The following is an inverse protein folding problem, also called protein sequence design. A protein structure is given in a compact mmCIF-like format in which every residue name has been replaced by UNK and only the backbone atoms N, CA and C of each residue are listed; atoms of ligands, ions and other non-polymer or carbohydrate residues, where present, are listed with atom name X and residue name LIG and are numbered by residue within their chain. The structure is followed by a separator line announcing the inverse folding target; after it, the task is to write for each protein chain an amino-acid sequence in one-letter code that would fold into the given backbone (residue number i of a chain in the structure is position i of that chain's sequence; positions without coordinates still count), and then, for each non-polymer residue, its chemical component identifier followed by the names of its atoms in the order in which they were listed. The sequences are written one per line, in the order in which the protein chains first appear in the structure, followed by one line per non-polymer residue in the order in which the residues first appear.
data_IF_408014517013
#
_entry.id   IF_408014517013
#
_cell.length_a   1.000
_cell.length_b   1.000
_cell.length_c   1.000
_cell.angle_alpha   90.00
_cell.angle_beta   90.00
_cell.angle_gamma   90.00
#
_symmetry.space_group_name_H-M   'P 1'
#
loop_
_entity.id
_entity.type
_entity.pdbx_description
1 polymer ?
#
# COMPACT_ATOMS: atom_id res chain seq x y z
N UNK A 1 12.06 -7.42 -9.33
CA UNK A 1 11.72 -8.70 -9.50
C UNK A 1 10.71 -9.23 -10.68
N UNK A 2 10.77 -10.48 -10.79
CA UNK A 2 9.85 -11.12 -11.79
C UNK A 2 8.67 -10.96 -11.76
N UNK A 3 7.38 -11.39 -12.66
CA UNK A 3 5.79 -11.21 -12.34
C UNK A 3 5.52 -12.21 -11.48
N UNK A 4 5.12 -12.57 -10.55
CA UNK A 4 4.32 -13.73 -9.84
C UNK A 4 3.55 -14.49 -11.12
N UNK A 5 4.08 -15.77 -10.48
CA UNK A 5 2.93 -16.99 -11.83
C UNK A 5 1.76 -17.15 -11.38
N UNK A 6 1.22 -16.42 -10.44
CA UNK A 6 -0.27 -16.20 -10.71
C UNK A 6 -0.68 -14.97 -9.74
N UNK A 7 -1.77 -14.63 -9.70
CA UNK A 7 -2.13 -13.56 -8.66
C UNK A 7 -3.45 -14.34 -7.86
N UNK A 8 -3.84 -13.95 -7.06
CA UNK A 8 -5.34 -14.57 -5.77
C UNK A 8 -6.08 -12.95 -6.19
N UNK A 9 -7.17 -12.76 -6.72
CA UNK A 9 -8.02 -11.67 -6.49
C UNK A 9 -9.54 -12.02 -5.36
N UNK A 10 -10.08 -11.08 -4.80
CA UNK A 10 -10.96 -11.38 -4.27
C UNK A 10 -12.29 -11.45 -5.27
N UNK A 11 -12.38 -10.95 -6.30
CA UNK A 11 -13.57 -10.75 -7.04
C UNK A 11 -13.24 -10.84 -8.18
N UNK A 12 -13.82 -11.61 -9.21
CA UNK A 12 -13.39 -10.86 -11.10
C UNK A 12 -13.73 -9.66 -10.84
N UNK A 13 -13.06 -9.13 -12.08
CA UNK A 13 -13.01 -7.50 -12.75
C UNK A 13 -13.83 -7.44 -13.73
N UNK A 14 -15.18 -6.38 -12.90
CA UNK A 14 -15.71 -6.28 -14.24
C UNK A 14 -14.89 -5.66 -15.62
N UNK A 15 -15.97 -6.42 -16.58
CA UNK A 15 -15.35 -5.73 -18.37
C UNK A 15 -15.13 -3.64 -18.57
N UNK A 16 -14.26 -3.99 -19.30
CA UNK A 16 -14.02 -2.04 -19.07
C UNK A 16 -15.32 -1.64 -19.94
N UNK A 17 -15.62 -2.03 -20.54
CA UNK A 17 -16.82 -1.53 -21.68
C UNK A 17 -17.90 -1.14 -21.07
N UNK A 18 -18.20 -2.27 -20.20
CA UNK A 18 -19.21 -1.77 -19.12
C UNK A 18 -19.37 -0.93 -18.07
N UNK A 19 -18.32 -1.00 -17.65
CA UNK A 19 -17.76 0.39 -16.64
C UNK A 19 -17.91 1.47 -17.22
N UNK A 20 -17.05 1.28 -18.32
CA UNK A 20 -17.26 2.61 -18.93
C UNK A 20 -18.47 3.09 -19.92
N UNK A 21 -19.31 2.51 -19.97
CA UNK A 21 -20.86 2.83 -20.98
C UNK A 21 -21.44 3.48 -19.29
N UNK A 22 -21.16 2.37 -18.14
CA UNK A 22 -21.87 3.31 -17.09
C UNK A 22 -21.77 4.71 -16.83
N UNK A 23 -19.89 4.97 -16.38
CA UNK A 23 -19.82 6.39 -16.01
C UNK A 23 -19.91 7.49 -17.40
N UNK A 24 -19.65 6.70 -18.68
CA UNK A 24 -20.20 7.92 -19.98
C UNK A 24 -22.08 8.10 -19.66
N UNK A 25 -22.50 7.50 -19.18
CA UNK A 25 -24.29 7.51 -19.06
C UNK A 25 -24.54 8.02 -17.82
N UNK A 26 -24.12 8.81 -16.79
CA UNK A 26 -24.14 8.67 -15.57
C UNK A 26 -23.73 9.92 -15.41
N UNK A 27 -24.29 10.66 -14.53
CA UNK A 27 -24.26 12.17 -14.28
C UNK A 27 -22.94 12.03 -12.75
N UNK A 28 -22.00 11.72 -13.32
CA UNK A 28 -20.64 10.76 -12.13
C UNK A 28 -20.07 11.84 -11.29
N UNK A 29 -20.09 13.01 -12.45
CA UNK A 29 -19.09 14.11 -12.06
C UNK A 29 -20.02 15.53 -11.58
N UNK A 30 -19.00 16.40 -10.93
CA UNK A 30 -19.38 17.77 -10.55
C UNK A 30 -20.24 18.72 -11.60
N UNK A 31 -19.15 18.95 -12.79
CA UNK A 31 -19.38 19.52 -13.74
C UNK A 31 -19.88 18.13 -15.18
N UNK A 32 -21.03 19.11 -15.92
CA UNK A 32 -21.08 18.63 -16.90
C UNK A 32 -20.04 18.76 -18.34
N UNK A 33 -19.21 19.26 -18.25
CA UNK A 33 -17.65 18.99 -18.83
C UNK A 33 -16.76 18.30 -18.83
N UNK A 34 -17.20 18.17 -17.66
CA UNK A 34 -16.44 16.93 -17.30
C UNK A 34 -16.00 15.67 -18.03
N UNK A 35 -15.19 15.24 -18.64
CA UNK A 35 -15.29 13.69 -19.73
C UNK A 35 -14.08 12.80 -18.75
N UNK A 36 -14.57 11.44 -19.22
CA UNK A 36 -13.69 10.47 -18.87
C UNK A 36 -12.71 10.89 -19.80
N UNK A 37 -11.56 10.96 -19.70
CA UNK A 37 -10.28 10.89 -20.10
C UNK A 37 -9.48 9.56 -20.19
N UNK A 38 -9.68 8.34 -19.05
CA UNK A 38 -8.84 7.64 -18.61
C UNK A 38 -9.86 6.67 -17.90
N UNK A 39 -9.43 5.45 -17.86
CA UNK A 39 -9.88 4.39 -17.02
C UNK A 39 -8.62 3.34 -16.72
N UNK A 40 -8.41 3.41 -15.43
CA UNK A 40 -7.03 2.48 -15.21
C UNK A 40 -8.02 1.34 -14.28
N UNK A 41 -7.22 -0.22 -14.78
CA UNK A 41 -7.69 -1.56 -13.41
C UNK A 41 -6.50 -1.04 -12.87
N UNK A 42 -6.87 -1.45 -10.99
CA UNK A 42 -5.82 -1.37 -10.03
C UNK A 42 -6.27 -2.14 -9.56
N UNK A 43 -5.03 -3.34 -9.34
CA UNK A 43 -5.22 -4.38 -8.45
C UNK A 43 -4.40 -3.87 -6.99
N UNK A 44 -4.85 -3.71 -5.74
CA UNK A 44 -4.83 -3.30 -4.74
C UNK A 44 -4.03 -4.65 -3.94
N UNK A 45 -3.54 -4.73 -2.95
CA UNK A 45 -2.64 -5.77 -2.59
C UNK A 45 -3.08 -5.60 -1.06
N UNK A 46 -3.61 -6.83 -0.91
CA UNK A 46 -4.13 -6.82 0.42
C UNK A 46 -3.94 -8.50 1.10
N UNK A 47 -3.20 -8.52 2.63
CA UNK A 47 -3.20 -9.50 3.32
C UNK A 47 -4.67 -10.33 3.84
N UNK A 48 -4.82 -11.29 3.36
CA UNK A 48 -5.53 -12.38 4.20
C UNK A 48 -5.19 -12.79 5.63
N UNK A 49 -5.69 -12.25 6.61
CA UNK A 49 -5.06 -12.92 8.13
C UNK A 49 -6.03 -13.50 8.17
N UNK A 50 -5.81 -14.95 8.89
CA UNK A 50 -6.67 -15.96 8.97
C UNK A 50 -6.23 -15.87 10.99
N UNK A 51 -7.06 -15.30 11.65
CA UNK A 51 -6.86 -15.67 13.18
C UNK A 51 -7.49 -16.92 13.99
N UNK A 52 -6.80 -17.08 15.01
CA UNK A 52 -8.16 -18.35 15.47
C UNK A 52 -8.48 -17.28 17.32
N UNK A 53 -9.61 -17.50 17.64
CA UNK A 53 -10.26 -16.73 18.89
C UNK A 53 -10.53 -17.82 20.13
N UNK A 54 -10.79 -17.86 21.03
CA UNK A 54 -12.15 -18.88 22.37
C UNK A 54 -13.26 -18.19 22.28
N UNK A 55 -14.14 -18.24 21.64
CA UNK A 55 -15.43 -18.00 21.88
C UNK A 55 -16.72 -18.77 22.46
N UNK A 56 -17.35 -18.06 23.29
CA UNK A 56 -18.35 -18.83 23.70
C UNK A 56 -19.34 -19.44 23.37
N UNK A 57 -19.24 -20.88 23.65
CA UNK A 57 -20.06 -21.76 22.39
C UNK A 57 -21.58 -21.36 22.67
N UNK A 58 -22.65 -21.88 21.68
CA UNK A 58 -23.94 -21.21 21.79
C UNK A 58 -24.59 -22.73 22.38
N UNK A 59 -24.02 -23.73 22.62
CA UNK A 59 -24.24 -25.08 22.78
C UNK A 59 -23.48 -25.49 24.12
N UNK A 60 -23.84 -25.76 25.28
CA UNK A 60 -22.83 -26.25 26.69
C UNK A 60 -21.98 -25.55 27.00
N UNK A 61 -21.89 -24.94 27.67
CA UNK A 61 -20.28 -24.79 28.43
C UNK A 61 -19.07 -25.30 28.59
N UNK A 62 -18.81 -24.69 26.64
CA UNK A 62 -17.31 -25.19 26.38
C UNK A 62 -16.71 -24.07 25.94
N UNK A 63 -15.13 -23.46 26.08
CA UNK A 63 -15.02 -23.18 24.99
C UNK A 63 -14.45 -23.41 23.67
N UNK A 64 -15.15 -22.69 22.52
CA UNK A 64 -15.35 -23.38 21.26
C UNK A 64 -14.06 -22.52 20.78
N UNK A 65 -13.02 -22.98 19.94
CA UNK A 65 -12.00 -22.54 19.51
C UNK A 65 -13.35 -21.92 17.72
N UNK A 66 -13.05 -20.86 17.52
CA UNK A 66 -13.73 -20.04 16.32
C UNK A 66 -12.09 -19.13 15.52
N UNK A 67 -12.67 -18.74 14.44
CA UNK A 67 -12.01 -18.69 13.08
C UNK A 67 -12.27 -17.93 12.57
N UNK A 68 -11.47 -16.52 12.37
CA UNK A 68 -12.10 -15.15 11.43
C UNK A 68 -11.08 -14.75 10.85
N UNK A 69 -11.30 -13.54 9.76
CA UNK A 69 -10.49 -13.29 8.87
C UNK A 69 -10.71 -11.80 8.77
N UNK A 70 -9.65 -11.05 9.13
CA UNK A 70 -9.17 -9.69 8.69
C UNK A 70 -8.49 -9.29 7.36
N UNK A 71 -8.45 -8.35 6.88
CA UNK A 71 -7.90 -7.58 5.74
C UNK A 71 -6.70 -6.70 6.34
N UNK A 72 -5.67 -7.05 6.18
CA UNK A 72 -4.43 -6.07 6.47
C UNK A 72 -4.01 -5.26 4.71
N UNK A 73 -3.39 -3.64 5.16
CA UNK A 73 -2.91 -3.35 4.04
C UNK A 73 -1.47 -3.52 3.10
N UNK A 74 -1.59 -4.24 2.31
CA UNK A 74 -0.54 -4.52 1.47
C UNK A 74 0.45 -3.54 1.10
N UNK A 75 0.38 -2.00 1.68
CA UNK A 75 0.95 -1.02 0.88
C UNK A 75 1.55 -0.25 2.41
N UNK A 76 1.23 -1.05 3.42
CA UNK A 76 1.77 -0.41 4.65
C UNK A 76 1.08 1.04 4.57
N UNK A 77 0.75 1.62 3.61
CA UNK A 77 -0.19 3.27 4.00
C UNK A 77 -1.10 3.26 5.02
N UNK A 78 -1.85 3.12 6.18
CA UNK A 78 -2.54 2.81 6.97
C UNK A 78 -4.09 2.80 6.54
N UNK A 79 -4.40 2.25 5.18
CA UNK A 79 -5.73 2.03 4.72
C UNK A 79 -6.27 0.96 5.19
N UNK A 80 -6.25 0.21 6.46
CA UNK A 80 -7.01 -1.05 6.86
C UNK A 80 -8.11 -0.96 7.24
N UNK A 81 -8.55 0.38 7.82
CA UNK A 81 -10.08 0.56 7.95
C UNK A 81 -10.93 1.07 6.68
N UNK A 82 -10.67 1.11 5.77
CA UNK A 82 -11.49 0.99 4.32
C UNK A 82 -10.93 -0.01 3.76
N UNK A 83 -10.47 -1.08 3.89
CA UNK A 83 -10.43 -2.06 3.27
C UNK A 83 -11.11 -3.29 3.96
N UNK A 84 -11.21 -2.90 5.23
CA UNK A 84 -11.88 -3.79 5.98
C UNK A 84 -13.00 -4.14 5.86
N UNK A 85 -13.70 -2.94 4.94
CA UNK A 85 -14.95 -3.22 4.38
C UNK A 85 -15.29 -4.66 3.26
N UNK A 86 -14.13 -5.11 2.83
CA UNK A 86 -14.10 -5.97 1.78
C UNK A 86 -14.05 -7.26 2.13
N UNK A 87 -13.65 -7.40 3.29
CA UNK A 87 -13.31 -8.90 4.44
C UNK A 87 -14.17 -10.23 4.20
N UNK A 88 -15.60 -9.43 3.92
CA UNK A 88 -16.58 -11.13 3.23
C UNK A 88 -16.39 -11.37 1.80
N UNK A 89 -15.63 -10.42 1.24
CA UNK A 89 -15.71 -10.85 -0.35
C UNK A 89 -13.86 -11.57 -0.34
N UNK A 90 -13.21 -10.94 0.46
CA UNK A 90 -12.06 -11.26 0.69
C UNK A 90 -11.27 -12.78 1.03
N UNK A 91 -12.37 -13.83 1.63
CA UNK A 91 -12.26 -15.09 2.06
C UNK A 91 -12.36 -16.32 0.99
N UNK A 92 -13.34 -16.08 -0.18
CA UNK A 92 -12.96 -16.66 -1.37
C UNK A 92 -12.17 -15.98 -2.15
N UNK A 93 -10.79 -16.13 -2.53
CA UNK A 93 -9.79 -16.24 -3.41
C UNK A 93 -10.45 -16.47 -4.98
N UNK A 94 -10.35 -15.72 -6.35
CA UNK A 94 -9.63 -16.91 -7.59
C UNK A 94 -8.74 -16.76 -8.16
N UNK A 95 -7.65 -17.50 -8.43
CA UNK A 95 -6.60 -17.43 -8.67
C UNK A 95 -6.45 -17.19 -10.31
N UNK A 96 -5.92 -16.32 -10.63
CA UNK A 96 -5.49 -15.88 -12.11
C UNK A 96 -4.21 -15.19 -13.02
N UNK A 97 -4.62 -15.92 -13.94
CA UNK A 97 -2.88 -15.71 -14.64
C UNK A 97 -2.97 -14.22 -14.80
N UNK A 98 -1.62 -13.61 -14.60
CA UNK A 98 -1.50 -12.16 -14.75
C UNK A 98 -0.99 -12.04 -16.43
N UNK A 99 -0.95 -12.78 -16.82
CA UNK A 99 -0.75 -12.11 -18.34
C UNK A 99 -2.42 -11.87 -19.10
N UNK A 100 -3.39 -12.68 -18.11
CA UNK A 100 -4.79 -11.81 -18.62
C UNK A 100 -4.55 -10.47 -18.63
N UNK A 101 -3.60 -9.77 -17.57
CA UNK A 101 -3.55 -8.03 -17.56
C UNK A 101 -3.12 -7.74 -18.57
N UNK A 102 -3.13 -6.22 -18.92
CA UNK A 102 -2.54 -5.55 -19.60
C UNK A 102 -1.57 -4.97 -19.06
N UNK A 103 -0.77 -5.34 -18.22
CA UNK A 103 0.70 -4.84 -17.39
C UNK A 103 1.73 -3.66 -17.63
N UNK A 104 1.73 -3.60 -19.45
CA UNK A 104 2.29 -2.61 -20.05
C UNK A 104 3.88 -3.50 -20.31
N UNK A 105 3.17 -4.75 -20.10
CA UNK A 105 4.82 -5.96 -20.17
C UNK A 105 5.27 -5.32 -21.66
N UNK A 106 4.99 -5.19 -22.66
CA UNK A 106 5.15 -5.34 -24.06
C UNK A 106 5.43 -3.87 -24.37
N UNK A 107 5.91 -2.89 -23.41
CA UNK A 107 5.51 -1.69 -24.12
C UNK A 107 6.16 -0.17 -22.87
N UNK A 108 6.45 1.04 -22.89
CA UNK A 108 7.02 1.96 -22.26
C UNK A 108 6.05 2.71 -21.61
N UNK A 109 5.72 2.58 -20.72
CA UNK A 109 4.94 2.79 -19.73
C UNK A 109 3.41 1.95 -19.07
N UNK A 110 2.61 2.73 -18.21
CA UNK A 110 1.93 1.88 -17.65
C UNK A 110 0.94 0.88 -18.37
N UNK A 111 0.52 -0.58 -18.13
CA UNK A 111 0.04 -0.98 -18.52
C UNK A 111 -1.57 -0.18 -19.03
N UNK A 112 -3.00 -0.54 -19.14
CA UNK A 112 -4.11 -0.48 -18.72
C UNK A 112 -4.42 -1.08 -17.20
N UNK A 113 -3.87 -1.82 -16.90
CA UNK A 113 -3.80 -2.36 -15.01
C UNK A 113 -2.50 -2.10 -14.88
N UNK A 114 -2.52 -1.32 -13.67
CA UNK A 114 -1.59 -1.36 -12.70
C UNK A 114 -1.71 -2.30 -11.52
N UNK A 115 -0.92 -3.17 -11.71
CA UNK A 115 -0.50 -4.14 -9.93
C UNK A 115 0.40 -3.11 -9.15
N UNK A 116 -0.14 -3.38 -8.37
CA UNK A 116 0.39 -2.21 -7.02
C UNK A 116 1.21 -3.53 -6.14
N UNK A 117 2.26 -3.29 -6.30
CA UNK A 117 3.18 -4.01 -5.27
C UNK A 117 3.15 -4.27 -3.75
N UNK A 118 3.54 -5.42 -3.22
CA UNK A 118 3.39 -5.74 -1.64
C UNK A 118 4.38 -5.11 -1.29
N UNK A 119 4.35 -3.57 0.12
CA UNK A 119 5.20 -2.83 0.31
C UNK A 119 6.06 -3.67 1.51
N UNK A 120 5.53 -5.09 2.28
CA UNK A 120 6.15 -5.37 3.12
C UNK A 120 5.53 -7.44 3.39
N UNK A 121 6.49 -8.26 3.71
CA UNK A 121 6.43 -9.16 3.86
C UNK A 121 5.17 -10.15 4.92
N UNK A 122 4.59 -11.54 4.55
CA UNK A 122 3.97 -11.92 5.23
C UNK A 122 4.09 -12.49 6.30
N UNK A 123 5.61 -12.09 7.06
CA UNK A 123 5.60 -12.34 8.01
C UNK A 123 5.54 -10.94 9.14
N UNK A 124 5.61 -9.79 8.51
CA UNK A 124 5.25 -8.62 9.06
C UNK A 124 3.73 -8.07 9.52
N UNK A 125 2.97 -8.71 8.39
CA UNK A 125 1.57 -9.03 8.17
C UNK A 125 1.30 -9.94 9.57
N UNK A 126 1.51 -11.29 9.56
CA UNK A 126 1.66 -12.16 10.80
C UNK A 126 1.93 -11.19 12.01
N UNK A 127 2.58 -10.37 12.49
CA UNK A 127 2.96 -10.14 13.52
C UNK A 127 1.89 -8.88 13.71
N UNK A 128 1.33 -7.82 12.76
CA UNK A 128 0.76 -6.69 12.52
C UNK A 128 -0.92 -7.23 14.33
N UNK A 129 -0.98 -8.15 13.75
CA UNK A 129 -2.22 -8.51 14.41
C UNK A 129 -1.91 -8.56 16.12
N UNK A 130 -0.91 -9.79 16.38
CA UNK A 130 -0.42 -10.10 17.62
C UNK A 130 -0.08 -9.31 18.54
N UNK A 131 0.69 -7.97 17.73
CA UNK A 131 1.81 -6.67 18.12
C UNK A 131 0.35 -5.89 18.61
N UNK A 132 -0.34 -5.65 18.01
CA UNK A 132 -1.55 -4.01 17.88
C UNK A 132 -2.27 -4.67 19.46
N UNK A 133 -2.85 -6.30 19.77
CA UNK A 133 -3.75 -6.74 20.51
C UNK A 133 -2.34 -6.89 21.53
N UNK A 134 -0.90 -7.31 21.44
CA UNK A 134 0.05 -7.03 22.83
C UNK A 134 -0.07 -5.30 23.13
N UNK A 135 -0.35 -4.70 22.58
CA UNK A 135 -0.43 -2.86 22.77
C UNK A 135 -1.23 -2.68 23.95
N UNK A 136 -2.77 -3.41 22.91
CA UNK A 136 -3.47 -2.88 24.50
C UNK A 136 -3.52 -3.62 25.70
N UNK A 137 -3.03 -4.42 26.00
CA UNK A 137 -2.77 -5.05 27.02
C UNK A 137 -1.88 -4.53 27.84
N UNK A 138 -0.73 -3.55 27.13
CA UNK A 138 0.34 -3.33 28.09
C UNK A 138 0.13 -1.46 28.14
N UNK A 139 -1.25 -1.20 27.71
CA UNK A 139 -1.35 0.37 28.07
C UNK A 139 -2.19 0.61 28.78
N UNK A 140 -1.66 0.99 30.08
CA UNK A 140 -2.28 1.10 31.23
C UNK A 140 -3.74 2.58 31.83
N UNK A 141 -3.76 3.54 30.59
CA UNK A 141 -4.23 4.64 30.64
C UNK A 141 -5.28 4.43 29.24
N UNK A 142 -5.27 4.43 27.75
CA UNK A 142 -5.69 4.39 26.68
C UNK A 142 -6.53 3.06 26.33
N UNK A 143 -6.52 1.83 27.15
CA UNK A 143 -7.23 0.67 26.65
C UNK A 143 -8.26 0.87 25.59
N UNK A 144 -9.63 1.17 26.34
CA UNK A 144 -10.65 1.46 25.68
C UNK A 144 -10.71 2.29 24.46
N UNK A 145 -10.48 3.19 24.71
CA UNK A 145 -10.07 4.15 23.58
C UNK A 145 -9.26 3.37 22.07
N UNK A 146 -8.10 2.78 22.41
CA UNK A 146 -7.43 2.29 21.93
C UNK A 146 -8.05 0.78 21.06
N UNK A 147 -8.98 0.17 21.86
CA UNK A 147 -9.57 -0.70 21.81
C UNK A 147 -10.63 -0.68 20.48
N UNK A 148 -11.43 0.32 20.91
CA UNK A 148 -12.39 0.62 20.15
C UNK A 148 -11.91 0.92 18.68
N UNK A 149 -10.77 1.82 18.37
CA UNK A 149 -10.14 2.11 17.59
C UNK A 149 -9.37 0.66 16.93
N UNK A 150 -8.88 -0.12 17.49
CA UNK A 150 -9.04 -1.35 16.77
C UNK A 150 -10.13 -2.19 15.95
N UNK A 151 -11.03 -1.91 17.14
CA UNK A 151 -12.22 -2.73 16.54
C UNK A 151 -12.57 -2.01 14.89
N UNK A 152 -13.47 -0.84 15.15
CA UNK A 152 -12.91 -0.06 14.30
C UNK A 152 -11.78 -0.02 12.96
N UNK A 153 -10.67 -0.33 12.78
CA UNK A 153 -10.03 -0.65 12.05
C UNK A 153 -9.94 -1.78 11.50
N UNK A 154 -10.28 -2.93 11.66
CA UNK A 154 -10.41 -3.74 11.22
C UNK A 154 -11.47 -4.87 11.25
N UNK A 155 -12.99 -3.70 11.32
CA UNK A 155 -14.03 -4.27 11.61
C UNK A 155 -14.77 -5.50 12.31
N UNK A 156 -13.79 -5.80 13.56
CA UNK A 156 -14.26 -6.76 14.23
C UNK A 156 -15.70 -6.89 14.70
N UNK A 157 -15.87 -8.01 14.48
CA UNK A 157 -17.60 -8.54 15.14
C UNK A 157 -17.70 -7.86 16.61
N UNK A 158 -18.70 -7.63 17.11
CA UNK A 158 -18.79 -6.97 18.48
C UNK A 158 -18.61 -7.63 19.54
N UNK A 159 -18.53 -9.64 19.12
CA UNK A 159 -18.72 -10.67 20.08
C UNK A 159 -16.82 -10.68 19.95
N UNK A 160 -16.36 -10.57 19.30
CA UNK A 160 -14.83 -10.71 19.70
C UNK A 160 -14.18 -9.46 20.81
N UNK A 161 -13.46 -10.52 21.46
CA UNK A 161 -12.46 -10.08 23.14
C UNK A 161 -11.39 -10.54 22.61
N UNK A 162 -10.71 -8.82 22.82
CA UNK A 162 -8.84 -8.93 22.67
C UNK A 162 -8.35 -10.25 23.88
N UNK A 163 -8.78 -10.43 24.78
CA UNK A 163 -8.28 -11.69 25.17
C UNK A 163 -8.53 -12.68 24.86
N UNK A 164 -9.59 -13.30 24.07
CA UNK A 164 -9.42 -14.56 23.55
C UNK A 164 -8.80 -14.64 22.16
N UNK A 165 -8.15 -13.79 22.01
CA UNK A 165 -7.19 -13.96 20.70
C UNK A 165 -5.98 -15.35 21.14
N UNK A 166 -5.76 -15.68 20.52
CA UNK A 166 -5.02 -17.16 20.14
C UNK A 166 -4.11 -17.05 19.58
N UNK A 167 -4.07 -17.05 18.35
CA UNK A 167 -3.03 -16.86 17.11
C UNK A 167 -2.99 -16.60 15.74
N UNK A 168 -2.54 -16.02 14.86
CA UNK A 168 -2.56 -15.98 13.48
C UNK A 168 -2.36 -17.20 12.67
N UNK A 169 -3.63 -18.10 12.00
CA UNK A 169 -3.44 -19.37 11.41
C UNK A 169 -2.54 -19.37 10.21
N UNK A 170 -2.60 -18.18 9.23
CA UNK A 170 -2.51 -17.64 8.02
C UNK A 170 -2.12 -16.50 7.45
N UNK A 171 -1.74 -16.40 6.78
CA UNK A 171 -1.51 -15.07 6.24
C UNK A 171 -1.10 -15.77 4.95
N UNK A 172 -2.61 -14.77 3.58
CA UNK A 172 -2.08 -15.10 2.35
C UNK A 172 -2.04 -13.22 1.76
N UNK A 173 -1.49 -13.38 0.39
CA UNK A 173 -1.86 -12.12 -0.56
C UNK A 173 -2.62 -12.30 -0.98
N UNK A 174 -3.53 -11.17 -1.02
CA UNK A 174 -4.90 -11.47 -2.14
C UNK A 174 -4.45 -9.57 -2.97
N UNK A 175 -5.12 -9.44 -3.89
CA UNK A 175 -5.33 -8.42 -4.66
C UNK A 175 -7.11 -8.23 -4.29
N UNK A 176 -7.57 -6.29 -4.21
CA UNK A 176 -8.67 -6.10 -4.50
C UNK A 176 -8.46 -5.39 -5.88
N UNK A 177 -9.47 -5.61 -6.66
CA UNK A 177 -9.58 -4.85 -8.11
C UNK A 177 -10.47 -4.02 -8.34
N UNK A 178 -10.25 -3.17 -8.27
CA UNK A 178 -10.89 -1.33 -8.99
C UNK A 178 -10.09 -1.22 -10.48
N UNK A 179 -11.52 0.17 -10.83
CA UNK A 179 -11.20 0.65 -11.90
C UNK A 179 -11.35 2.41 -11.05
N UNK A 180 -10.37 2.83 -11.77
CA UNK A 180 -10.00 4.68 -11.48
C UNK A 180 -10.21 4.72 -12.80
N UNK A 181 -11.38 6.12 -12.79
CA UNK A 181 -11.71 7.11 -14.00
C UNK A 181 -11.11 7.98 -13.75
N UNK A 182 -10.75 8.53 -14.64
CA UNK A 182 -9.92 9.66 -14.42
C UNK A 182 -11.16 10.51 -15.18
N UNK A 183 -11.28 11.97 -15.00
CA UNK A 183 -12.11 12.72 -15.70
C UNK A 183 -11.47 14.13 -15.64
N UNK A 184 -11.42 15.22 -16.74
CA UNK A 184 -11.12 16.24 -16.90
C UNK A 184 -11.86 17.49 -17.44
N UNK A 185 -11.44 18.30 -17.12
CA UNK A 185 -12.34 19.46 -17.99
C UNK A 185 -11.42 20.11 -18.72
N UNK A 186 -11.53 20.43 -20.15
CA UNK A 186 -11.03 21.50 -20.80
C UNK A 186 -10.50 22.61 -20.67
N UNK A 187 -11.15 22.88 -19.27
CA UNK A 187 -10.58 24.24 -18.65
C UNK A 187 -9.81 24.27 -17.13
N UNK A 188 -9.83 23.21 -16.58
CA UNK A 188 -9.26 22.77 -15.62
C UNK A 188 -7.79 21.88 -15.57
N UNK A 189 -6.58 22.80 -15.27
CA UNK A 189 -5.70 21.12 -15.36
C UNK A 189 -5.39 20.44 -14.42
N UNK A 190 -6.76 20.06 -13.41
CA UNK A 190 -6.75 18.79 -12.43
C UNK A 190 -7.83 18.28 -12.54
N UNK A 191 -7.62 17.03 -12.90
CA UNK A 191 -8.57 15.53 -12.61
C UNK A 191 -9.27 15.03 -11.74
N UNK A 192 -10.61 14.78 -11.95
CA UNK A 192 -11.40 14.48 -10.62
C UNK A 192 -11.11 12.77 -11.13
N UNK A 193 -10.61 12.29 -9.79
CA UNK A 193 -10.70 10.34 -9.45
C UNK A 193 -12.27 10.38 -8.87
N UNK A 194 -12.33 8.92 -9.97
CA UNK A 194 -13.37 8.37 -9.05
C UNK A 194 -12.70 6.66 -8.87
N UNK A 195 -13.46 6.01 -7.95
CA UNK A 195 -12.80 4.46 -7.57
C UNK A 195 -14.27 3.77 -7.89
N UNK A 196 -14.20 2.93 -8.89
CA UNK A 196 -15.47 1.69 -8.33
C UNK A 196 -15.06 0.04 -8.69
N UNK A 197 -15.72 -0.83 -8.55
CA UNK A 197 -15.51 -2.03 -8.38
C UNK A 197 -15.82 -2.64 -9.58
N UNK A 198 -17.41 -2.39 -10.04
CA UNK A 198 -18.05 -2.24 -10.70
C UNK A 198 -19.25 -1.79 -11.48
N UNK A 199 -19.99 -1.89 -12.81
CA UNK A 199 -20.50 -0.93 -13.10
C UNK A 199 -21.97 -0.54 -12.05
N UNK A 200 -21.86 -1.19 -11.28
CA UNK A 200 -23.14 -0.55 -10.57
C UNK A 200 -22.92 0.41 -9.18
N UNK A 201 -21.76 -0.18 -8.99
CA UNK A 201 -21.05 0.74 -8.10
C UNK A 201 -21.19 2.86 -8.71
N UNK A 202 -21.31 2.72 -10.18
CA UNK A 202 -21.23 4.13 -10.71
C UNK A 202 -22.46 4.46 -10.19
N UNK A 203 -23.55 4.00 -10.25
CA UNK A 203 -24.66 4.47 -10.39
C UNK A 203 -25.58 4.62 -8.98
N UNK A 204 -24.58 3.85 -7.93
CA UNK A 204 -24.97 4.33 -6.37
C UNK A 204 -24.22 5.19 -5.73
N UNK A 205 -24.47 6.08 -5.12
CA UNK A 205 -23.09 7.15 -4.38
C UNK A 205 -22.69 6.38 -3.24
N UNK A 206 -22.41 5.33 -3.47
CA UNK A 206 -21.25 4.36 -2.71
C UNK A 206 -20.36 5.23 -2.33
N UNK A 207 -19.72 6.05 -0.90
CA UNK A 207 -18.58 6.10 -0.53
C UNK A 207 -17.49 5.53 -0.63
N UNK A 208 -17.94 4.02 -0.13
CA UNK A 208 -17.24 3.12 -0.17
C UNK A 208 -15.78 2.35 -0.79
N UNK A 209 -15.72 3.43 -2.00
CA UNK A 209 -14.41 3.16 -2.71
C UNK A 209 -14.07 4.00 -3.12
N UNK A 210 -14.18 5.59 -2.28
CA UNK A 210 -13.95 7.45 -2.45
C UNK A 210 -12.68 7.64 -1.58
N UNK A 211 -12.18 6.30 -0.85
CA UNK A 211 -10.90 6.28 -0.34
C UNK A 211 -9.84 6.18 -0.99
N UNK A 212 -9.87 5.05 -1.80
CA UNK A 212 -8.97 5.08 -3.10
C UNK A 212 -8.62 5.72 -3.98
N UNK A 213 -9.78 6.76 -4.25
CA UNK A 213 -9.77 7.55 -5.63
C UNK A 213 -8.87 9.24 -4.82
N UNK A 214 -9.06 9.05 -3.68
CA UNK A 214 -8.72 10.39 -2.75
C UNK A 214 -7.11 9.93 -2.37
N UNK A 215 -6.87 8.26 -1.70
CA UNK A 215 -5.51 8.19 -1.73
C UNK A 215 -4.77 8.20 -3.05
N UNK A 216 -5.16 8.00 -4.20
CA UNK A 216 -4.71 8.17 -5.58
C UNK A 216 -4.63 9.83 -5.82
N UNK A 217 -5.41 10.32 -5.71
CA UNK A 217 -5.32 12.23 -5.86
C UNK A 217 -4.30 12.69 -5.08
N UNK A 218 -4.11 12.35 -3.90
CA UNK A 218 -3.37 13.25 -3.06
C UNK A 218 -2.10 12.96 -3.59
N UNK A 219 -1.76 12.21 -3.81
CA UNK A 219 0.15 12.05 -4.69
C UNK A 219 -0.01 10.90 -6.36
N UNK A 220 -0.13 11.43 -6.90
CA UNK A 220 -0.31 11.10 -8.22
C UNK A 220 1.57 10.18 -8.54
N UNK A 221 2.40 10.61 -7.93
CA UNK A 221 3.16 8.97 -7.55
C UNK A 221 2.86 7.92 -7.57
N UNK A 222 2.17 8.00 -6.87
CA UNK A 222 1.81 6.27 -6.51
C UNK A 222 1.40 5.90 -7.11
N UNK A 223 1.24 5.70 -8.42
CA UNK A 223 0.76 4.69 -9.61
C UNK A 223 2.03 4.27 -9.70
N UNK A 224 3.04 5.31 -10.19
CA UNK A 224 4.38 4.91 -10.28
C UNK A 224 5.33 4.62 -9.20
N UNK A 225 4.94 4.70 -8.38
CA UNK A 225 6.05 4.35 -6.55
C UNK A 225 5.22 3.14 -6.48
N UNK A 226 4.11 2.52 -6.00
CA UNK A 226 3.64 1.46 -5.70
C UNK A 226 3.47 0.45 -7.08
N UNK A 227 2.98 0.70 -8.39
CA UNK A 227 2.77 0.49 -9.60
C UNK A 227 4.00 -0.36 -10.14
N UNK A 228 3.95 -1.97 -10.33
CA UNK A 228 4.68 -3.02 -10.80
C UNK A 228 5.64 -2.53 -11.61
N UNK A 229 6.95 -2.23 -11.46
CA UNK A 229 8.01 -2.17 -12.27
C UNK A 229 8.16 -2.98 -13.02
N UNK A 230 8.43 -3.17 -14.54
CA UNK A 230 9.15 -4.08 -15.39
C UNK A 230 10.88 -3.30 -15.53
N UNK A 231 11.59 -3.89 -14.65
CA UNK A 231 12.88 -4.08 -14.91
C UNK A 231 13.20 -4.47 -16.30
N UNK A 232 13.48 -4.14 -17.36
CA UNK A 232 13.33 -4.98 -18.35
C UNK A 232 14.32 -6.44 -18.27
N UNK A 233 13.91 -7.46 -19.00
CA UNK A 233 14.86 -8.67 -18.90
C UNK A 233 16.39 -8.43 -19.22
N UNK A 234 16.97 -8.79 -18.47
CA UNK A 234 18.47 -8.56 -18.80
C UNK A 234 19.49 -8.35 -17.62
N UNK A 235 20.05 -9.09 -16.98
CA UNK A 235 21.09 -9.28 -16.01
C UNK A 235 21.03 -9.46 -15.11
N UNK A 236 21.66 -10.48 -14.17
CA UNK A 236 21.62 -11.36 -12.77
C UNK A 236 22.58 -9.86 -11.91
N UNK A 237 21.90 -10.24 -10.93
CA UNK A 237 22.53 -9.69 -9.37
C UNK A 237 22.23 -9.45 -8.33
N UNK A 238 21.46 -10.19 -7.43
CA UNK A 238 20.79 -9.66 -6.47
C UNK A 238 21.66 -9.22 -5.51
N UNK A 239 21.53 -8.38 -4.71
CA UNK A 239 22.92 -8.56 -3.45
C UNK A 239 23.00 -9.74 -2.41
N UNK A 240 23.41 -10.43 -2.80
CA UNK A 240 23.68 -11.51 -1.50
C UNK A 240 24.15 -10.99 -0.10
N UNK A 241 23.48 -11.12 0.45
CA UNK A 241 23.39 -10.89 2.01
C UNK A 241 24.48 -12.15 2.03
N UNK A 242 25.72 -11.79 2.18
CA UNK A 242 26.80 -12.34 2.76
C UNK A 242 26.85 -12.97 4.54
N UNK A 243 26.41 -14.11 5.00
CA UNK A 243 25.92 -14.32 6.55
C UNK A 243 27.17 -15.59 6.43
N UNK A 244 27.95 -15.02 6.74
CA UNK A 244 29.36 -16.47 6.61
C UNK A 244 30.24 -16.22 7.82
N UNK A 245 30.20 -16.32 9.20
CA UNK A 245 30.41 -16.84 10.55
C UNK A 245 32.05 -17.52 10.37
N UNK A 246 33.19 -17.25 10.95
CA UNK A 246 34.24 -18.01 11.21
C UNK A 246 35.10 -17.23 12.39
N UNK A 247 35.00 -18.01 13.67
CA UNK A 247 35.42 -17.91 14.81
C UNK A 247 37.25 -18.37 14.59
N UNK A 248 37.92 -18.00 15.33
CA UNK A 248 39.56 -18.57 16.14
C UNK A 248 40.64 -18.71 15.39
N UNK A 249 41.63 -17.45 15.74
CA UNK A 249 43.16 -18.30 16.13
C UNK A 249 44.24 -17.10 16.42
N UNK A 250 44.23 -17.30 17.68
CA UNK A 250 45.47 -15.97 18.44
C UNK A 250 46.47 -17.15 18.85
N UNK A 251 47.50 -17.28 18.14
CA UNK A 251 48.80 -17.59 19.13
C UNK A 251 49.96 -17.72 18.32
N UNK A 252 51.07 -16.98 18.52
CA UNK A 252 52.43 -16.77 18.07
C UNK A 252 52.37 -15.50 16.60
N UNK A 253 53.33 -14.37 17.10
CA UNK A 253 54.30 -14.44 17.86
C UNK A 253 55.67 -13.50 17.66
N UNK A 254 56.06 -12.23 17.92
CA UNK A 254 57.29 -12.52 17.96
C UNK A 254 57.90 -11.06 16.69
N UNK A 255 57.97 -9.77 17.52
CA UNK A 255 59.62 -9.00 17.08
C UNK A 255 59.14 -7.99 15.60
N UNK A 256 59.81 -6.65 15.42
CA UNK A 256 60.74 -5.83 16.35
C UNK A 256 60.17 -4.63 15.52
N UNK A 257 60.76 -3.64 16.53
CA UNK A 257 60.97 -2.11 16.97
C UNK A 257 61.35 -1.36 15.06
N UNK A 258 60.78 -0.15 14.92
CA UNK A 258 61.57 0.75 14.93
C UNK A 258 60.55 2.06 14.27
N UNK A 259 60.74 2.87 14.65
CA UNK A 259 60.49 4.75 13.62
C UNK A 259 59.19 5.45 13.27
N UNK A 260 58.74 6.44 13.96
CA UNK A 260 57.87 7.35 13.12
C UNK A 260 59.71 8.17 12.34
N UNK A 261 58.86 9.15 11.63
CA UNK A 261 58.18 9.76 11.34
C UNK A 261 57.42 10.14 10.17
N UNK A 262 56.28 11.30 10.00
CA UNK A 262 55.91 12.53 8.77
C UNK A 262 55.52 11.87 7.97
N UNK A 263 53.78 12.86 7.53
CA UNK A 263 53.70 13.04 6.45
C UNK A 263 51.86 13.49 6.46
N UNK A 264 51.32 14.58 6.74
CA UNK A 264 50.52 15.14 6.43
C UNK A 264 50.29 16.36 4.99
N UNK A 265 49.66 16.59 4.57
CA UNK A 265 48.19 15.90 4.07
C UNK A 265 48.27 16.18 2.42
N UNK A 266 47.09 15.59 2.02
CA UNK A 266 46.95 15.74 0.42
C UNK A 266 45.45 15.38 0.40
N UNK A 267 44.43 16.65 -0.14
CA UNK A 267 43.11 16.49 -0.73
C UNK A 267 43.27 15.32 -1.85
N UNK A 268 42.39 15.09 -1.88
CA UNK A 268 40.77 14.55 -2.76
C UNK A 268 40.17 14.92 -3.27
N UNK A 269 39.78 16.15 -3.81
CA UNK A 269 38.64 17.11 -3.98
C UNK A 269 37.43 16.62 -5.44
N UNK A 270 36.09 16.76 -4.73
CA UNK A 270 35.54 15.98 -5.99
C UNK A 270 35.51 16.76 -7.71
N UNK A 271 35.88 15.95 -8.24
CA UNK A 271 35.78 16.75 -9.58
C UNK A 271 34.50 16.87 -10.22
N UNK A 272 33.94 17.83 -10.28
CA UNK A 272 33.07 18.41 -11.17
C UNK A 272 33.19 18.58 -12.48
N UNK A 273 32.23 18.11 -13.25
CA UNK A 273 32.62 18.19 -14.92
C UNK A 273 32.13 19.63 -15.21
N UNK A 274 32.95 19.93 -16.37
CA UNK A 274 33.16 21.20 -16.87
C UNK A 274 31.69 21.25 -17.76
N UNK A 275 31.17 22.86 -17.13
CA UNK A 275 30.43 22.81 -18.75
C UNK A 275 28.70 23.34 -18.01
N UNK A 276 28.75 23.42 -16.08
CA UNK A 276 27.10 23.57 -15.86
C UNK A 276 27.40 24.66 -14.74
N UNK A 277 26.82 26.17 -15.60
CA UNK A 277 26.78 27.15 -14.65
C UNK A 277 25.45 27.10 -14.43
N UNK A 278 25.66 26.32 -13.04
CA UNK A 278 24.39 26.55 -11.79
C UNK A 278 24.57 28.09 -11.04
N UNK A 279 24.04 29.23 -12.11
CA UNK A 279 23.35 29.97 -11.64
C UNK A 279 22.01 30.09 -9.75
N UNK A 280 22.57 29.64 -9.20
CA UNK A 280 21.91 29.79 -7.84
C UNK A 280 21.67 31.09 -7.37
N UNK A 281 20.66 31.53 -7.91
CA UNK A 281 20.11 32.90 -7.54
C UNK A 281 18.77 33.26 -8.69
N UNK A 282 17.59 33.50 -8.08
CA UNK A 282 16.34 34.01 -8.45
C UNK A 282 15.29 32.73 -8.95
N UNK A 283 14.84 31.88 -8.23
CA UNK A 283 13.67 31.46 -8.28
C UNK A 283 12.93 31.51 -6.90
N UNK A 284 13.14 32.26 -5.58
CA UNK A 284 11.67 32.28 -4.57
C UNK A 284 11.25 33.88 -4.63
N UNK A 285 9.73 33.65 -4.75
CA UNK A 285 9.16 34.15 -4.89
C UNK A 285 8.01 34.05 -3.70
N UNK A 286 8.44 34.55 -2.24
CA UNK A 286 7.32 34.54 -1.44
C UNK A 286 6.32 35.56 -1.18
N UNK A 287 4.78 35.35 -1.61
CA UNK A 287 4.20 36.04 -0.97
C UNK A 287 2.84 35.26 -1.37
N UNK A 288 2.14 35.25 -0.20
CA UNK A 288 0.83 35.77 0.16
C UNK A 288 0.57 36.34 1.12
N UNK A 289 -0.03 37.38 1.15
CA UNK A 289 -0.55 38.46 2.48
C UNK A 289 -1.24 38.08 2.84
N UNK A 290 -1.81 37.39 4.34
CA UNK A 290 -2.52 37.47 5.55
C UNK A 290 -3.30 38.48 5.31
N UNK A 291 -4.54 38.68 5.48
CA UNK A 291 -5.64 39.83 4.95
C UNK A 291 -6.21 38.48 6.35
N UNK A 292 -6.22 39.60 7.61
CA UNK A 292 -6.86 38.70 8.42
C UNK A 292 -8.31 40.37 8.51
N UNK A 293 -9.00 39.41 8.19
CA UNK A 293 -10.69 40.22 8.68
C UNK A 293 -11.05 39.95 10.20
N UNK A 294 -10.66 41.39 10.70
CA UNK A 294 -11.27 41.42 12.08
C UNK A 294 -12.61 41.60 12.07
N UNK A 295 -13.73 41.12 12.78
CA UNK A 295 -14.72 40.89 13.06
C UNK A 295 -14.69 42.27 14.32
N UNK A 296 -16.01 43.35 13.72
CA UNK A 296 -15.68 44.24 14.36
C UNK A 296 -17.86 44.40 15.05
N UNK A 297 -18.02 44.04 16.21
CA UNK A 297 -19.72 44.46 16.73
C UNK A 297 -18.87 45.60 17.78
#
# INVERSE_FOLDING_TARGET
MGLPASLDIDRRTAEESAVREALESADVTRFESERLDRLHRLLYPVFVVTYSYTGTGHMVRGEEHRTDTILVDGLWSGNDSDIAYYTDGATETERVDPGRYDLGIDRDGPGRTVLFEFQATNERAAALLADRIGRYFTDNGHGEAYAAELRRTFDFDGSFEFEAFADVESVERAYLPFWIAEFHDDGEDSATLRAVRDADDVRTDDRSHSWLASFVGADPTRLIEYGYRLSGAGGADGPSIDDGQKRDRAAAGGGERGDEPTGDPSETGVVQPEGVELDAETLLDPSPTAGSATWAG
#
